data_IF_200339239183
#
_entry.id   IF_200339239183
#
_cell.length_a   1.000
_cell.length_b   1.000
_cell.length_c   1.000
_cell.angle_alpha   90.00
_cell.angle_beta   90.00
_cell.angle_gamma   90.00
#
_symmetry.space_group_name_H-M   'P 1'
#
loop_
_entity.id
_entity.type
_entity.pdbx_description
1 polymer ?
#
# COMPACT_ATOMS: atom_id res chain seq x y z
N UNK A 1 5.69 8.41 4.79
CA UNK A 1 5.96 7.64 3.01
C UNK A 1 6.08 9.03 2.33
N UNK A 2 4.82 9.80 2.34
CA UNK A 2 4.49 10.59 1.36
C UNK A 2 5.53 11.59 1.32
N UNK A 3 6.04 11.90 1.89
CA UNK A 3 7.23 13.10 2.24
C UNK A 3 8.52 12.71 1.06
N UNK A 4 8.58 10.95 0.83
CA UNK A 4 9.39 10.26 0.22
C UNK A 4 9.05 9.73 -1.09
N UNK A 5 7.81 10.52 -1.21
CA UNK A 5 7.61 9.87 -2.68
C UNK A 5 6.43 8.95 -2.65
N UNK A 6 6.38 8.04 -1.49
CA UNK A 6 6.04 6.98 -1.32
C UNK A 6 4.36 6.96 -1.50
N UNK A 7 3.64 6.34 -2.68
CA UNK A 7 2.14 6.06 -2.91
C UNK A 7 1.43 5.03 -1.63
N UNK A 8 0.75 4.78 -1.13
CA UNK A 8 0.37 3.92 -0.15
C UNK A 8 -1.24 3.80 -0.03
N UNK A 9 -1.67 2.39 -0.94
CA UNK A 9 -2.80 1.66 -1.00
C UNK A 9 -3.29 1.06 -0.07
N UNK A 10 -4.30 0.89 0.27
CA UNK A 10 -4.76 -0.09 1.39
C UNK A 10 -6.34 -1.07 0.31
N UNK A 11 -5.62 -2.35 0.27
CA UNK A 11 -6.63 -3.15 -0.04
C UNK A 11 -7.58 -3.91 1.17
N UNK A 12 -8.61 -4.45 0.69
CA UNK A 12 -9.17 -5.25 1.45
C UNK A 12 -9.88 -4.93 3.00
N UNK A 13 -9.89 -3.11 3.32
CA UNK A 13 -9.90 -3.05 5.02
C UNK A 13 -11.60 -3.45 5.14
N UNK A 14 -11.22 -4.40 6.12
CA UNK A 14 -12.57 -4.79 6.98
C UNK A 14 -13.17 -3.61 7.30
N UNK A 15 -14.45 -3.64 7.64
CA UNK A 15 -15.68 -2.57 8.17
C UNK A 15 -15.04 -1.76 9.17
N UNK A 16 -14.50 -3.15 10.40
CA UNK A 16 -14.61 -2.91 11.91
C UNK A 16 -12.84 -1.92 11.68
N UNK A 17 -12.46 -1.97 10.82
CA UNK A 17 -10.65 -1.72 10.51
C UNK A 17 -11.43 -0.09 10.04
N UNK A 18 -11.81 -0.05 9.15
CA UNK A 18 -12.60 1.30 8.55
C UNK A 18 -13.04 2.17 9.48
N UNK A 19 -13.67 1.73 10.41
CA UNK A 19 -14.30 2.55 11.25
C UNK A 19 -13.74 2.65 12.30
N UNK A 20 -12.54 2.07 12.83
CA UNK A 20 -11.53 2.45 13.84
C UNK A 20 -10.24 3.80 12.56
N UNK A 21 -9.75 3.94 11.75
CA UNK A 21 -9.49 4.95 10.97
C UNK A 21 -10.35 6.13 10.81
N UNK A 22 -12.05 5.76 11.02
CA UNK A 22 -12.35 7.00 10.97
C UNK A 22 -12.51 7.61 12.74
N UNK A 23 -12.26 7.06 13.47
CA UNK A 23 -12.24 7.32 14.55
C UNK A 23 -10.98 8.17 15.35
N UNK A 24 -10.12 7.70 14.41
CA UNK A 24 -8.78 7.91 14.49
C UNK A 24 -8.20 8.92 14.03
N UNK A 25 -9.35 9.89 12.93
CA UNK A 25 -9.13 11.19 12.25
C UNK A 25 -8.21 10.48 10.63
N UNK A 26 -7.93 9.20 10.75
CA UNK A 26 -7.10 9.14 9.71
C UNK A 26 -7.13 9.21 8.56
N UNK A 27 -8.26 9.28 7.87
CA UNK A 27 -8.55 9.89 7.00
C UNK A 27 -7.85 11.55 6.33
N UNK A 28 -7.56 12.06 7.58
CA UNK A 28 -7.47 13.26 7.22
C UNK A 28 -5.69 13.52 6.57
N UNK A 29 -5.06 12.43 6.91
CA UNK A 29 -3.88 11.64 6.68
C UNK A 29 -3.84 10.96 5.29
N UNK A 30 -4.69 10.31 4.92
CA UNK A 30 -4.83 9.22 3.66
C UNK A 30 -6.25 9.30 3.38
N UNK A 31 -6.20 9.73 2.16
CA UNK A 31 -7.50 10.00 1.01
C UNK A 31 -8.45 8.32 1.02
N UNK A 32 -9.74 8.45 1.17
CA UNK A 32 -10.29 7.73 0.97
C UNK A 32 -10.39 6.87 -0.25
N UNK A 33 -10.29 7.77 -1.21
CA UNK A 33 -9.60 7.22 -2.38
C UNK A 33 -8.74 6.21 -2.84
N UNK A 34 -7.92 6.11 -1.89
CA UNK A 34 -6.87 4.61 -1.86
C UNK A 34 -7.41 3.48 -1.21
N UNK A 35 -8.32 3.28 -0.66
CA UNK A 35 -8.89 1.97 -0.20
C UNK A 35 -9.87 1.60 -1.34
N UNK A 36 -9.28 0.20 -1.48
CA UNK A 36 -9.70 -0.97 -2.40
C UNK A 36 -10.22 -2.25 -2.45
N UNK A 37 -11.14 -2.67 -2.52
CA UNK A 37 -12.06 -4.01 -2.28
C UNK A 37 -11.29 -4.86 -2.35
N UNK A 38 -10.26 -5.07 -3.40
CA UNK A 38 -9.46 -6.34 -3.58
C UNK A 38 -7.95 -6.17 -3.80
N UNK A 39 -6.92 -6.71 -3.40
CA UNK A 39 -5.62 -6.75 -3.55
C UNK A 39 -5.39 -6.14 -5.12
N UNK A 40 -6.24 -7.08 -6.43
CA UNK A 40 -5.75 -6.94 -7.50
C UNK A 40 -6.59 -5.40 -8.19
N UNK A 41 -6.82 -4.58 -7.41
CA UNK A 41 -7.67 -3.61 -7.84
C UNK A 41 -6.65 -2.46 -7.61
N UNK A 42 -6.36 -2.71 -6.39
CA UNK A 42 -4.81 -1.70 -5.88
C UNK A 42 -3.78 -1.69 -6.02
N UNK A 43 -3.58 -2.76 -6.98
CA UNK A 43 -2.72 -2.93 -7.33
C UNK A 43 -2.31 -2.54 -9.28
N UNK A 44 -3.34 -2.99 -9.64
CA UNK A 44 -3.96 -2.04 -11.04
C UNK A 44 -4.00 -0.44 -11.48
N UNK A 45 -4.39 0.41 -10.26
CA UNK A 45 -4.44 1.68 -9.97
C UNK A 45 -2.78 1.79 -9.60
N UNK A 46 -1.88 1.19 -8.94
CA UNK A 46 -0.60 1.38 -8.41
C UNK A 46 0.26 1.35 -9.79
N UNK A 47 -0.02 0.34 -10.42
CA UNK A 47 0.21 0.38 -11.70
C UNK A 47 0.20 1.40 -12.75
N UNK A 48 -0.94 1.34 -13.13
CA UNK A 48 -1.60 2.85 -13.88
C UNK A 48 -1.01 4.29 -13.31
N UNK A 49 -0.81 4.10 -12.01
CA UNK A 49 -0.34 5.93 -11.63
C UNK A 49 1.04 5.66 -11.93
N UNK A 50 1.91 4.35 -11.74
CA UNK A 50 3.18 4.13 -12.07
C UNK A 50 3.88 4.64 -13.74
N UNK A 51 2.76 4.30 -14.22
CA UNK A 51 3.29 4.51 -16.05
C UNK A 51 3.08 6.13 -16.04
N UNK A 52 2.01 6.69 -15.26
CA UNK A 52 1.40 8.36 -15.24
C UNK A 52 2.13 8.93 -15.41
N UNK A 53 3.30 8.63 -13.84
CA UNK A 53 4.32 9.21 -13.46
C UNK A 53 5.61 8.96 -14.27
N UNK A 54 5.51 8.49 -15.39
CA UNK A 54 6.66 7.97 -15.93
C UNK A 54 7.77 7.10 -14.50
N UNK A 55 7.18 6.61 -13.41
CA UNK A 55 8.07 5.60 -12.55
C UNK A 55 8.77 4.24 -13.62
N UNK A 56 9.99 4.06 -14.05
CA UNK A 56 10.36 2.58 -14.48
C UNK A 56 10.02 1.80 -12.71
N UNK A 57 9.90 0.43 -13.14
CA UNK A 57 9.57 -0.17 -12.75
C UNK A 57 11.59 -0.37 -11.86
N UNK A 58 11.38 0.36 -10.66
CA UNK A 58 12.82 0.37 -9.97
C UNK A 58 12.86 -1.36 -9.95
N UNK A 59 13.89 -1.72 -10.47
CA UNK A 59 14.11 -3.90 -10.22
C UNK A 59 13.98 -3.32 -8.61
N UNK A 60 13.36 -4.99 -8.42
CA UNK A 60 13.30 -5.49 -6.94
C UNK A 60 15.13 -5.19 -6.35
N UNK A 61 15.30 -4.20 -5.09
CA UNK A 61 16.15 -4.39 -4.66
C UNK A 61 16.05 -4.93 -3.25
N UNK A 62 16.96 -6.40 -3.41
CA UNK A 62 16.35 -7.06 -2.08
C UNK A 62 16.99 -6.49 -0.59
N UNK A 63 17.88 -5.79 -0.96
CA UNK A 63 18.56 -5.10 0.57
C UNK A 63 17.57 -4.02 1.19
N UNK A 64 16.43 -3.39 0.61
CA UNK A 64 15.69 -2.81 1.32
C UNK A 64 14.02 -3.59 1.76
N UNK A 65 14.38 -4.57 0.87
CA UNK A 65 12.86 -5.37 1.29
C UNK A 65 13.35 -6.66 2.45
N UNK A 66 12.70 -6.81 3.47
CA UNK A 66 12.53 -7.04 4.66
C UNK A 66 12.07 -9.03 4.71
N UNK A 67 11.82 -8.99 3.21
CA UNK A 67 10.50 -10.24 3.32
C UNK A 67 11.28 -11.53 3.16
N UNK A 68 12.40 -11.33 3.49
CA UNK A 68 13.44 -12.87 3.68
C UNK A 68 13.15 -13.17 5.41
N UNK A 69 13.80 -11.83 5.81
CA UNK A 69 13.36 -11.80 7.55
C UNK A 69 11.81 -12.52 6.98
N UNK A 70 10.96 -11.97 7.17
CA UNK A 70 9.45 -12.39 7.51
C UNK A 70 9.06 -13.78 7.10
N UNK A 71 9.29 -13.92 6.03
CA UNK A 71 9.41 -15.33 5.50
C UNK A 71 9.99 -16.65 6.85
N UNK A 72 11.75 -16.08 7.15
CA UNK A 72 12.27 -16.62 8.26
C UNK A 72 11.19 -16.81 9.66
N UNK A 73 10.60 -15.63 9.81
CA UNK A 73 10.54 -15.63 11.05
C UNK A 73 8.94 -16.48 11.31
N UNK A 74 8.14 -16.85 10.40
CA UNK A 74 6.89 -17.40 10.12
C UNK A 74 6.78 -18.52 9.20
N UNK A 75 7.58 -19.97 10.00
CA UNK A 75 7.39 -20.74 9.19
C UNK A 75 5.70 -21.42 9.10
N UNK A 76 5.46 -21.66 7.93
CA UNK A 76 3.94 -22.07 7.10
C UNK A 76 3.72 -23.56 7.43
#
# INVERSE_FOLDING_TARGET
>A
MRKRGILVYFANAKAVVRETFDKCHFYEFVPKENFYPTMRDATCIARQRQLELGFKDTGYVPEHDRLSEVLSSHPM
#
